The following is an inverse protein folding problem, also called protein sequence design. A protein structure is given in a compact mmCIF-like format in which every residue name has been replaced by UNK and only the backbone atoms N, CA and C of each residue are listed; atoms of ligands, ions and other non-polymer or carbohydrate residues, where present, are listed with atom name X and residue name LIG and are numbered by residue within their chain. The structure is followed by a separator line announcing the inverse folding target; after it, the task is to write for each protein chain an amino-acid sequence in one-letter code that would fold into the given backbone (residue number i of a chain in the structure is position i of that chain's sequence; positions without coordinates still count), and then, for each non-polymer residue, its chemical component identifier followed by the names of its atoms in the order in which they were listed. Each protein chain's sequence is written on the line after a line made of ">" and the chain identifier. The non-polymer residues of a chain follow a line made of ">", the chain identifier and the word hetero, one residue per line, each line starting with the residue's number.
data_IF_207252982164
#
_entry.id   IF_207252982164
#
_cell.length_a   1.000
_cell.length_b   1.000
_cell.length_c   1.000
_cell.angle_alpha   90.00
_cell.angle_beta   90.00
_cell.angle_gamma   90.00
#
_symmetry.space_group_name_H-M   'P 1'
#
loop_
_entity.id
_entity.type
_entity.pdbx_description
1 polymer ?
#
# COMPACT_ATOMS: atom_id res chain seq x y z
N UNK A 1 -30.98 -24.12 13.54
CA UNK A 1 -30.67 -23.25 12.39
C UNK A 1 -31.49 -22.23 13.11
N UNK A 2 -30.52 -21.00 13.08
CA UNK A 2 -31.35 -19.84 13.14
C UNK A 2 -31.92 -18.91 12.20
N UNK A 3 -33.02 -19.43 11.84
CA UNK A 3 -33.67 -18.47 11.47
C UNK A 3 -33.56 -16.99 11.12
N UNK A 4 -32.36 -16.40 10.40
CA UNK A 4 -32.44 -14.84 10.53
C UNK A 4 -33.47 -14.46 9.48
N UNK A 5 -33.53 -13.43 10.02
CA UNK A 5 -34.85 -12.24 9.34
C UNK A 5 -34.72 -11.68 7.95
N UNK A 6 -35.32 -11.79 7.10
CA UNK A 6 -34.95 -11.90 5.78
C UNK A 6 -34.95 -9.83 5.45
N UNK A 7 -35.19 -9.25 6.87
CA UNK A 7 -35.52 -7.76 6.00
C UNK A 7 -33.89 -7.40 7.12
N UNK A 8 -32.87 -8.49 7.94
CA UNK A 8 -31.78 -8.26 8.32
C UNK A 8 -30.47 -8.49 7.27
N UNK A 9 -31.15 -9.10 6.20
CA UNK A 9 -29.70 -9.78 5.30
C UNK A 9 -30.45 -8.37 4.29
N UNK A 10 -31.22 -7.33 4.40
CA UNK A 10 -30.89 -6.17 3.39
C UNK A 10 -30.27 -4.97 3.97
N UNK A 11 -29.81 -4.33 4.84
CA UNK A 11 -29.28 -3.83 5.65
C UNK A 11 -27.87 -4.23 5.92
N UNK A 12 -27.41 -5.75 6.12
CA UNK A 12 -26.11 -6.05 5.87
C UNK A 12 -25.35 -5.59 4.41
N UNK A 13 -26.17 -6.25 3.34
CA UNK A 13 -25.81 -5.92 1.77
C UNK A 13 -25.56 -4.31 1.72
N UNK A 14 -26.53 -4.04 1.95
CA UNK A 14 -26.37 -2.31 2.19
C UNK A 14 -24.97 -1.62 2.42
N UNK A 15 -25.01 -2.07 3.81
CA UNK A 15 -23.57 -1.81 4.85
C UNK A 15 -22.19 -2.24 4.18
N UNK A 16 -22.24 -3.56 3.85
CA UNK A 16 -21.11 -3.93 2.79
C UNK A 16 -20.65 -3.51 1.71
N UNK A 17 -21.50 -3.16 1.02
CA UNK A 17 -22.01 -2.43 -0.44
C UNK A 17 -21.34 -1.12 -0.17
N UNK A 18 -21.80 -0.70 0.54
CA UNK A 18 -21.39 0.93 1.37
C UNK A 18 -19.52 1.17 1.65
N UNK A 19 -19.04 -0.18 2.09
CA UNK A 19 -18.01 -0.04 3.04
C UNK A 19 -17.20 -0.21 1.58
N UNK A 20 -17.42 -1.48 0.81
CA UNK A 20 -16.49 -2.08 -0.40
C UNK A 20 -16.27 -0.64 -1.32
N UNK A 21 -17.51 0.56 -1.67
CA UNK A 21 -17.53 1.82 -2.58
C UNK A 21 -16.51 2.47 -1.36
N UNK A 22 -15.98 2.58 -0.19
CA UNK A 22 -15.61 3.44 0.09
C UNK A 22 -14.37 2.92 0.19
N UNK A 23 -13.50 2.05 0.38
CA UNK A 23 -11.82 1.03 0.01
C UNK A 23 -12.03 1.75 -1.29
N UNK A 24 -12.74 1.13 -2.27
CA UNK A 24 -12.70 1.69 -3.97
C UNK A 24 -12.18 2.95 -3.92
N UNK A 25 -13.03 4.03 -3.23
CA UNK A 25 -12.82 5.14 -3.67
C UNK A 25 -11.60 5.61 -3.00
N UNK A 26 -11.05 5.00 -2.06
CA UNK A 26 -10.05 4.72 -1.00
C UNK A 26 -8.95 4.86 -2.27
N UNK A 27 -8.44 4.32 -3.26
CA UNK A 27 -7.96 3.76 -4.08
C UNK A 27 -8.16 4.96 -5.42
N UNK A 28 -9.34 5.49 -5.59
CA UNK A 28 -9.67 6.31 -6.60
C UNK A 28 -8.94 7.50 -7.20
N UNK A 29 -7.82 8.10 -5.91
CA UNK A 29 -7.08 9.13 -6.75
C UNK A 29 -6.10 8.24 -7.65
N UNK A 30 -5.40 7.42 -7.38
CA UNK A 30 -4.36 7.30 -7.86
C UNK A 30 -4.56 6.63 -9.21
N UNK A 31 -6.00 6.10 -9.54
CA UNK A 31 -6.28 6.02 -11.03
C UNK A 31 -6.70 6.76 -11.88
N UNK A 32 -6.95 8.25 -11.35
CA UNK A 32 -6.96 9.21 -12.58
C UNK A 32 -6.23 9.08 -13.41
N UNK A 33 -5.09 8.64 -13.56
CA UNK A 33 -4.00 8.73 -14.51
C UNK A 33 -3.00 9.83 -13.88
N UNK A 34 -2.81 10.56 -12.97
CA UNK A 34 -2.49 11.66 -12.10
C UNK A 34 -0.86 10.44 -11.57
N UNK A 35 -0.06 11.64 -12.11
CA UNK A 35 1.92 10.65 -11.88
C UNK A 35 2.86 11.80 -10.71
N UNK A 36 3.08 11.17 -10.17
CA UNK A 36 4.20 12.28 -9.20
C UNK A 36 4.74 11.36 -8.06
N UNK A 37 5.75 12.16 -6.95
CA UNK A 37 5.67 11.41 -6.04
C UNK A 37 5.28 12.62 -4.55
N UNK A 38 4.03 13.16 -5.07
CA UNK A 38 3.19 14.70 -4.05
C UNK A 38 2.11 14.36 -4.19
N UNK A 39 1.78 14.02 -2.74
CA UNK A 39 0.22 13.79 -2.76
C UNK A 39 -0.50 14.67 -2.99
N UNK A 40 -0.36 15.87 -3.03
CA UNK A 40 -1.17 16.94 -3.17
C UNK A 40 -1.56 16.60 -4.66
N UNK A 41 -0.68 16.14 -5.84
CA UNK A 41 -1.38 16.12 -7.10
C UNK A 41 -2.70 14.78 -7.11
N UNK A 42 -2.36 14.00 -6.00
CA UNK A 42 -3.80 13.24 -6.26
C UNK A 42 -4.95 13.48 -5.29
N UNK A 43 -4.72 15.03 -4.75
CA UNK A 43 -5.27 15.72 -3.78
C UNK A 43 -5.83 14.32 -2.68
N UNK A 44 -4.65 14.01 -1.86
CA UNK A 44 -5.25 12.86 -1.07
C UNK A 44 -5.61 12.98 0.37
N UNK A 45 -4.94 14.18 1.15
CA UNK A 45 -5.53 14.71 1.78
C UNK A 45 -7.19 15.24 2.01
N UNK A 46 -7.42 16.17 1.35
CA UNK A 46 -8.90 16.11 0.77
C UNK A 46 -9.77 15.20 0.63
N UNK A 47 -9.56 14.19 -0.24
CA UNK A 47 -9.83 12.92 -0.44
C UNK A 47 -9.84 12.02 0.98
N UNK A 48 -9.05 11.72 2.22
CA UNK A 48 -9.41 11.08 3.13
C UNK A 48 -9.94 11.69 3.95
N UNK A 49 -10.12 13.01 4.44
CA UNK A 49 -11.06 14.02 5.25
C UNK A 49 -12.41 13.72 4.49
N UNK A 50 -12.28 13.43 3.73
CA UNK A 50 -14.25 13.32 3.23
C UNK A 50 -14.80 11.81 3.48
N UNK A 51 -13.46 10.96 3.71
CA UNK A 51 -13.97 9.31 3.97
C UNK A 51 -13.96 9.24 5.11
N UNK A 52 -13.22 9.53 6.50
CA UNK A 52 -12.96 9.77 6.85
C UNK A 52 -13.74 10.64 8.62
N UNK A 53 -13.85 10.22 9.72
CA UNK A 53 -14.19 10.78 10.40
C UNK A 53 -13.69 11.62 11.03
N UNK A 54 -13.85 13.14 10.91
CA UNK A 54 -13.48 14.20 11.81
C UNK A 54 -12.38 14.04 13.30
N UNK A 55 -11.40 15.04 12.92
CA UNK A 55 -10.71 15.31 14.39
C UNK A 55 -10.27 13.65 15.34
N UNK A 56 -10.15 13.05 16.46
CA UNK A 56 -9.60 11.99 16.53
C UNK A 56 -10.10 10.66 16.98
N UNK A 57 -11.30 10.79 16.25
CA UNK A 57 -12.35 10.03 15.96
C UNK A 57 -11.76 8.70 15.20
N UNK A 58 -10.97 9.19 14.09
CA UNK A 58 -10.20 8.09 13.37
C UNK A 58 -9.25 7.77 13.58
N UNK A 59 -8.83 6.24 13.49
CA UNK A 59 -8.05 5.65 13.67
C UNK A 59 -7.76 4.62 12.35
N UNK A 60 -6.04 4.52 12.01
CA UNK A 60 -5.32 3.86 10.95
C UNK A 60 -3.98 3.01 11.26
N UNK A 61 -4.12 1.75 10.52
CA UNK A 61 -3.32 0.79 11.04
C UNK A 61 -2.45 0.30 9.48
N UNK A 62 -1.50 0.55 9.28
CA UNK A 62 -0.48 0.10 8.15
C UNK A 62 0.27 -0.65 8.65
N UNK A 63 0.53 -1.94 8.05
CA UNK A 63 1.66 -2.97 8.19
C UNK A 63 1.62 -3.25 9.79
N UNK A 64 0.89 -2.96 10.57
CA UNK A 64 1.29 -3.11 12.11
C UNK A 64 1.18 -1.64 12.46
N UNK A 65 1.79 -0.33 12.09
CA UNK A 65 1.58 0.77 13.16
C UNK A 65 0.96 1.65 12.71
N UNK A 66 0.52 1.81 13.83
CA UNK A 66 -0.91 3.06 14.18
C UNK A 66 -0.77 4.30 14.15
N UNK A 67 -1.38 5.55 13.79
CA UNK A 67 -1.02 6.55 13.94
C UNK A 67 -2.07 7.61 13.05
N UNK A 68 -3.22 6.82 12.82
CA UNK A 68 -4.18 8.19 11.65
C UNK A 68 -4.03 8.04 10.54
N UNK A 69 -4.69 9.27 10.32
CA UNK A 69 -4.52 9.77 8.62
C UNK A 69 -2.86 9.50 8.23
N UNK A 70 -2.08 10.14 9.21
CA UNK A 70 -0.16 10.67 9.07
C UNK A 70 -0.08 9.24 8.69
N UNK A 71 0.11 7.86 9.44
CA UNK A 71 0.35 7.11 8.96
C UNK A 71 0.05 6.68 7.39
N UNK A 72 -0.95 6.71 6.58
CA UNK A 72 -1.51 6.34 5.63
C UNK A 72 -1.04 7.35 4.78
N UNK A 73 -0.29 8.74 5.16
CA UNK A 73 0.07 9.55 4.29
C UNK A 73 1.58 9.44 4.29
N UNK A 74 2.34 8.88 5.01
CA UNK A 74 3.34 8.36 4.94
C UNK A 74 3.72 7.37 4.19
N UNK A 75 2.76 6.10 4.33
CA UNK A 75 3.12 5.15 3.62
C UNK A 75 3.04 5.14 1.80
N UNK A 76 1.94 6.31 1.61
CA UNK A 76 1.62 6.58 0.29
C UNK A 76 2.33 7.15 -0.49
N UNK A 77 3.21 8.67 0.60
CA UNK A 77 4.24 9.61 0.10
C UNK A 77 5.45 8.60 -0.15
N UNK A 78 5.87 7.61 0.81
CA UNK A 78 7.07 6.66 0.69
C UNK A 78 6.69 5.48 -0.94
N UNK A 79 5.99 5.11 -1.09
CA UNK A 79 5.61 4.61 -2.12
C UNK A 79 5.41 5.28 -3.83
N UNK A 80 5.05 6.14 -3.25
CA UNK A 80 4.99 7.38 -4.56
C UNK A 80 6.39 8.19 -4.83
N UNK A 81 7.42 7.92 -4.00
CA UNK A 81 8.49 8.90 -3.94
C UNK A 81 9.05 7.81 -5.03
N UNK A 82 9.26 6.80 -5.27
CA UNK A 82 9.74 6.17 -6.28
C UNK A 82 8.79 5.44 -7.44
N UNK A 83 7.24 5.19 -7.01
CA UNK A 83 6.84 4.28 -8.18
C UNK A 83 5.21 4.65 -8.13
N UNK A 84 4.61 5.05 -9.46
CA UNK A 84 2.89 5.33 -10.08
C UNK A 84 2.28 4.01 -9.44
N UNK A 85 1.08 4.50 -8.71
CA UNK A 85 -0.07 3.54 -9.16
C UNK A 85 -0.34 3.18 -10.02
N UNK A 86 -0.41 2.75 -10.65
CA UNK A 86 -1.01 2.90 -12.52
C UNK A 86 -1.95 1.98 -12.45
N UNK A 87 -2.71 1.22 -11.41
CA UNK A 87 -4.05 0.39 -11.48
C UNK A 87 -4.31 -0.07 -10.23
N UNK A 88 -5.68 0.06 -9.76
CA UNK A 88 -5.77 -0.55 -8.30
C UNK A 88 -7.79 -1.10 -8.38
N UNK A 89 -7.53 -2.72 -8.12
CA UNK A 89 -8.49 -3.28 -7.88
C UNK A 89 -8.72 -3.91 -6.47
N UNK A 90 -10.43 -3.61 -5.93
CA UNK A 90 -10.77 -3.69 -4.84
C UNK A 90 -11.61 -5.46 -4.99
N UNK A 91 -10.69 -6.57 -4.69
CA UNK A 91 -11.32 -7.84 -5.51
C UNK A 91 -12.84 -7.78 -3.74
N UNK A 92 -14.05 -7.96 -5.04
CA UNK A 92 -15.20 -8.32 -4.07
C UNK A 92 -15.76 -9.31 -4.72
N UNK A 93 -15.88 -10.51 -3.75
CA UNK A 93 -16.87 -11.91 -4.21
C UNK A 93 -18.08 -11.04 -4.05
N UNK A 94 -18.60 -10.72 -5.58
CA UNK A 94 -19.78 -10.69 -5.80
C UNK A 94 -20.54 -11.49 -6.24
N UNK A 95 -20.79 -12.79 -5.17
CA UNK A 95 -21.17 -13.71 -5.67
C UNK A 95 -21.35 -15.00 -4.20
N UNK A 96 -19.95 -14.84 -3.49
CA UNK A 96 -19.75 -15.55 -2.11
C UNK A 96 -20.84 -15.92 -1.65
N UNK A 97 -21.75 -16.62 -0.82
CA UNK A 97 -22.26 -16.21 0.38
C UNK A 97 -21.09 -15.74 1.20
N UNK A 98 -22.15 -14.38 2.33
CA UNK A 98 -21.81 -14.03 3.39
C UNK A 98 -21.45 -15.30 4.23
N UNK A 99 -20.81 -16.19 4.40
CA UNK A 99 -20.96 -17.08 5.10
C UNK A 99 -20.52 -16.52 7.01
N UNK A 100 -19.70 -16.08 6.79
CA UNK A 100 -19.02 -15.12 7.98
C UNK A 100 -19.14 -13.88 8.10
N UNK A 101 -20.35 -13.06 9.37
CA UNK A 101 -20.28 -11.79 9.26
C UNK A 101 -19.03 -10.92 9.36
N UNK A 102 -17.76 -11.43 10.05
CA UNK A 102 -16.39 -10.59 9.73
C UNK A 102 -15.86 -10.85 8.94
N UNK A 103 -16.00 -11.09 7.64
CA UNK A 103 -15.53 -11.15 6.28
C UNK A 103 -16.20 -9.71 5.88
N UNK A 104 -17.40 -9.23 6.52
CA UNK A 104 -18.14 -8.22 5.94
C UNK A 104 -17.25 -6.53 5.85
N UNK A 105 -16.28 -6.77 6.44
CA UNK A 105 -15.12 -5.71 6.55
C UNK A 105 -14.10 -5.91 6.39
N UNK A 106 -14.26 -6.91 5.53
CA UNK A 106 -12.65 -7.49 5.76
C UNK A 106 -12.33 -7.55 3.61
N UNK A 107 -11.65 -6.62 3.04
CA UNK A 107 -11.68 -6.27 1.65
C UNK A 107 -9.67 -7.05 1.33
N UNK A 108 -10.08 -7.54 0.25
CA UNK A 108 -8.51 -8.19 -0.95
C UNK A 108 -8.70 -7.32 -1.66
N UNK A 109 -7.49 -7.27 -2.48
CA UNK A 109 -7.33 -7.02 -4.30
C UNK A 109 -6.21 -6.73 -4.30
N UNK A 110 -5.26 -6.23 -5.32
CA UNK A 110 -4.78 -5.57 -5.59
C UNK A 110 -4.42 -4.39 -5.86
N UNK A 111 -2.70 -3.88 -5.85
CA UNK A 111 -2.75 -2.73 -6.64
C UNK A 111 -1.14 -2.71 -8.09
N UNK A 112 -1.05 -2.22 -8.14
CA UNK A 112 0.24 -2.56 -9.73
C UNK A 112 1.30 -0.55 -9.44
N UNK A 113 2.20 -1.57 -9.25
CA UNK A 113 3.12 -0.07 -9.52
C UNK A 113 4.08 0.03 -10.41
N UNK A 114 4.36 0.84 -11.16
CA UNK A 114 5.23 1.13 -12.07
C UNK A 114 6.46 1.76 -11.36
N UNK A 115 7.62 1.33 -11.68
CA UNK A 115 9.08 2.17 -11.25
C UNK A 115 9.42 3.29 -12.55
N UNK A 116 8.52 4.42 -12.04
CA UNK A 116 8.69 5.16 -12.89
C UNK A 116 9.92 6.32 -12.59
N UNK A 117 10.27 6.98 -11.45
CA UNK A 117 11.37 7.58 -10.66
C UNK A 117 12.58 7.09 -9.77
N UNK A 118 13.50 7.75 -9.80
CA UNK A 118 14.89 7.40 -8.97
C UNK A 118 14.22 7.13 -7.50
N UNK A 119 14.56 5.83 -6.63
CA UNK A 119 13.60 5.45 -5.27
C UNK A 119 15.12 5.65 -4.50
N UNK A 120 15.58 5.86 -3.61
CA UNK A 120 17.08 5.96 -2.95
C UNK A 120 18.05 5.63 -3.58
N UNK A 121 18.00 5.76 -4.64
CA UNK A 121 19.31 5.73 -5.38
C UNK A 121 19.02 4.34 -6.43
N UNK A 122 17.99 3.92 -6.60
CA UNK A 122 17.67 2.92 -7.50
C UNK A 122 16.90 3.59 -8.74
N UNK A 123 17.29 3.67 -9.55
CA UNK A 123 17.27 4.01 -10.97
C UNK A 123 16.08 3.01 -11.46
N UNK A 124 15.17 3.64 -12.24
CA UNK A 124 14.15 2.62 -13.18
C UNK A 124 14.96 2.12 -14.31
N UNK A 125 14.46 0.41 -14.32
CA UNK A 125 15.07 -0.09 -15.50
C UNK A 125 14.53 0.34 -16.58
N UNK A 126 14.71 1.06 -17.95
CA UNK A 126 14.43 1.12 -18.98
C UNK A 126 14.49 -0.43 -20.05
N UNK A 127 14.71 -1.43 -19.06
CA UNK A 127 15.27 -3.14 -19.59
C UNK A 127 13.92 -3.88 -18.73
N UNK A 128 12.78 -4.12 -19.74
CA UNK A 128 12.15 -5.05 -20.08
C UNK A 128 12.16 -5.55 -21.92
N UNK A 129 13.11 -5.47 -22.74
CA UNK A 129 13.03 -5.90 -23.71
C UNK A 129 13.91 -7.20 -23.71
N UNK A 130 12.73 -8.33 -24.03
CA UNK A 130 13.19 -9.97 -23.98
C UNK A 130 12.61 -10.56 -22.36
N UNK A 131 11.59 -10.66 -22.30
CA UNK A 131 11.39 -12.11 -21.12
C UNK A 131 12.47 -12.96 -21.92
N UNK A 132 13.55 -13.81 -20.94
CA UNK A 132 13.68 -14.87 -21.07
C UNK A 132 12.32 -15.75 -21.20
N UNK A 133 12.08 -17.07 -21.96
CA UNK A 133 11.22 -17.88 -21.20
C UNK A 133 12.17 -18.32 -20.12
N UNK A 134 11.67 -18.16 -18.76
CA UNK A 134 12.10 -18.90 -17.68
C UNK A 134 10.91 -20.05 -17.53
N UNK A 135 11.32 -21.04 -17.85
CA UNK A 135 10.80 -22.58 -16.99
C UNK A 135 10.72 -22.75 -15.96
N UNK A 136 9.15 -22.90 -15.79
CA UNK A 136 8.97 -22.71 -14.14
C UNK A 136 9.57 -23.72 -13.31
N UNK A 137 10.66 -23.75 -12.44
CA UNK A 137 11.20 -24.16 -10.89
C UNK A 137 10.96 -23.58 -9.96
N UNK A 138 10.12 -23.83 -9.19
CA UNK A 138 9.63 -23.36 -7.46
C UNK A 138 11.01 -23.18 -7.57
N UNK A 139 11.07 -22.05 -6.37
CA UNK A 139 12.47 -22.12 -4.85
C UNK A 139 10.82 -21.85 -3.71
N UNK A 140 10.71 -22.85 -2.87
CA UNK A 140 10.30 -23.05 -1.41
C UNK A 140 10.48 -21.93 -0.35
N UNK A 141 9.38 -21.27 -0.33
CA UNK A 141 9.30 -20.15 0.56
C UNK A 141 9.51 -20.50 1.99
N UNK A 142 10.31 -19.98 2.57
CA UNK A 142 11.36 -20.28 4.02
C UNK A 142 10.40 -19.50 5.18
N UNK A 143 9.16 -19.82 6.00
CA UNK A 143 8.35 -18.87 6.82
C UNK A 143 9.38 -18.33 7.69
N UNK A 144 9.13 -16.76 7.59
CA UNK A 144 9.92 -15.93 8.75
C UNK A 144 9.09 -15.50 9.90
N UNK A 145 9.31 -15.41 11.04
CA UNK A 145 8.69 -15.24 11.96
C UNK A 145 8.98 -13.38 12.16
N UNK A 146 7.64 -13.02 12.65
CA UNK A 146 7.62 -11.63 12.91
C UNK A 146 8.58 -11.03 13.91
N UNK A 147 8.97 -9.82 13.46
CA UNK A 147 10.01 -9.22 14.61
C UNK A 147 8.93 -8.19 14.81
N UNK A 148 8.35 -8.25 16.03
CA UNK A 148 7.82 -7.34 17.06
C UNK A 148 8.82 -5.66 17.48
N UNK A 149 8.15 -5.03 16.23
CA UNK A 149 9.16 -3.15 16.74
C UNK A 149 8.47 -2.73 18.37
N UNK A 150 8.77 -2.94 19.46
CA UNK A 150 8.39 -2.33 20.46
C UNK A 150 8.36 -1.36 20.34
N UNK A 151 7.56 -0.32 20.41
CA UNK A 151 7.65 0.98 21.47
C UNK A 151 7.05 1.46 22.63
N UNK A 152 8.02 1.89 23.78
CA UNK A 152 8.01 2.27 25.12
C UNK A 152 6.95 3.33 25.25
N UNK A 153 6.20 3.21 25.04
CA UNK A 153 5.09 5.02 25.10
C UNK A 153 4.59 4.53 26.26
N UNK A 154 4.32 4.97 27.67
CA UNK A 154 3.20 4.98 28.84
C UNK A 154 2.05 4.99 28.92
N UNK A 155 0.94 3.77 28.89
CA UNK A 155 -0.27 4.09 28.90
C UNK A 155 -1.55 4.82 28.81
N UNK A 156 -2.69 4.41 29.05
CA UNK A 156 -3.27 3.14 29.63
C UNK A 156 -3.55 2.29 28.78
N UNK A 157 -4.63 0.95 29.78
CA UNK A 157 -4.92 -0.04 29.21
C UNK A 157 -6.50 -0.25 28.33
N UNK A 158 -6.69 -0.29 27.33
CA UNK A 158 -7.98 -0.82 26.58
C UNK A 158 -7.23 -2.13 26.25
N UNK A 159 -7.99 -4.04 26.87
CA UNK A 159 -7.27 -4.43 26.04
C UNK A 159 -8.64 -4.85 24.62
N UNK A 160 -7.72 -4.99 24.24
CA UNK A 160 -8.41 -5.18 22.34
C UNK A 160 -8.13 -6.21 21.65
N UNK A 161 -8.31 -7.16 22.06
CA UNK A 161 -7.57 -9.17 21.71
C UNK A 161 -8.30 -8.98 20.37
N UNK A 162 -7.37 -8.38 19.71
CA UNK A 162 -7.82 -9.33 18.36
C UNK A 162 -6.57 -10.42 17.71
N UNK A 163 -6.89 -11.64 18.34
CA UNK A 163 -6.01 -12.58 17.94
C UNK A 163 -6.86 -12.83 16.49
N UNK A 164 -5.98 -13.13 15.50
CA UNK A 164 -6.15 -13.35 14.17
C UNK A 164 -5.07 -14.83 13.98
N UNK A 165 -5.82 -15.62 13.99
CA UNK A 165 -5.24 -17.00 13.75
C UNK A 165 -5.32 -16.39 12.03
N UNK A 166 -3.80 -16.88 11.09
CA UNK A 166 -3.86 -17.03 9.78
C UNK A 166 -4.13 -18.27 9.57
N UNK A 167 -5.15 -18.45 9.06
CA UNK A 167 -5.76 -19.99 8.54
C UNK A 167 -4.60 -19.92 7.41
N UNK A 168 -3.94 -21.05 7.15
CA UNK A 168 -2.86 -21.31 5.71
C UNK A 168 -3.94 -21.53 4.90
N UNK A 169 -3.62 -20.18 4.04
CA UNK A 169 -3.61 -19.77 2.66
C UNK A 169 -3.00 -20.60 1.31
N UNK A 170 -3.58 -21.75 0.90
CA UNK A 170 -2.92 -22.61 -0.18
C UNK A 170 -1.98 -21.64 -1.48
N UNK A 171 -1.14 -22.06 -2.09
CA UNK A 171 -0.36 -21.15 -3.04
C UNK A 171 -0.82 -20.29 -3.96
N UNK A 172 -0.97 -19.21 -3.84
CA UNK A 172 -1.39 -17.82 -5.32
C UNK A 172 -0.02 -18.08 -5.74
N UNK A 173 -0.06 -18.40 -7.22
CA UNK A 173 0.55 -18.72 -8.51
C UNK A 173 1.24 -16.96 -8.87
N UNK A 174 2.24 -16.82 -8.81
CA UNK A 174 3.02 -15.64 -9.36
C UNK A 174 2.81 -15.09 -11.19
N UNK A 175 1.41 -14.53 -10.60
CA UNK A 175 0.87 -13.90 -11.73
C UNK A 175 1.55 -12.77 -12.49
N UNK A 176 2.38 -12.83 -13.66
CA UNK A 176 3.02 -11.59 -14.59
C UNK A 176 1.89 -11.06 -15.25
N UNK A 177 1.07 -10.14 -14.40
CA UNK A 177 -0.06 -9.36 -14.86
C UNK A 177 0.76 -8.52 -16.14
N UNK A 178 0.47 -8.95 -17.15
CA UNK A 178 1.30 -7.43 -18.56
C UNK A 178 -0.06 -6.76 -19.00
N UNK A 179 0.17 -5.43 -18.12
CA UNK A 179 -0.78 -4.69 -18.45
C UNK A 179 -0.56 -3.81 -19.90
N UNK A 180 -1.27 -3.78 -20.82
CA UNK A 180 -1.18 -3.30 -22.17
C UNK A 180 -1.79 -2.25 -21.54
N UNK A 181 -1.01 -0.89 -21.24
CA UNK A 181 -1.84 0.56 -21.51
C UNK A 181 -2.16 0.78 -22.89
N UNK A 182 -3.32 0.80 -23.64
CA UNK A 182 -3.61 1.11 -24.83
C UNK A 182 -3.95 2.52 -24.95
N UNK A 183 -3.11 3.26 -25.27
CA UNK A 183 -3.24 4.59 -25.63
C UNK A 183 -3.88 4.68 -27.24
N UNK A 184 -5.63 5.08 -27.46
CA UNK A 184 -5.81 4.93 -27.82
C UNK A 184 -5.24 6.39 -29.00
N UNK A 185 -4.54 5.64 -30.27
CA UNK A 185 -4.09 6.89 -30.85
C UNK A 185 -4.65 6.22 -32.54
N UNK A 186 -5.09 7.54 -33.11
CA UNK A 186 -5.57 7.55 -34.40
C UNK A 186 -4.90 7.04 -35.48
N UNK A 187 -5.41 5.99 -36.02
CA UNK A 187 -4.92 5.10 -37.54
C UNK A 187 -4.12 6.34 -38.46
N UNK A 188 -2.98 6.26 -38.54
CA UNK A 188 -2.37 6.99 -39.75
C UNK A 188 -1.13 7.16 -39.72
N UNK A 189 -0.18 6.61 -39.22
CA UNK A 189 1.28 6.59 -39.32
C UNK A 189 1.85 4.75 -39.17
N UNK A 190 2.49 4.50 -40.08
CA UNK A 190 3.03 2.53 -39.53
C UNK A 190 4.81 3.37 -39.47
N UNK A 191 4.52 3.55 -38.10
CA UNK A 191 6.31 3.56 -37.27
C UNK A 191 6.24 2.69 -36.44
N UNK A 192 6.76 1.78 -36.06
CA UNK A 192 7.00 0.54 -34.94
C UNK A 192 7.98 1.87 -33.77
N UNK A 193 6.75 1.88 -33.03
CA UNK A 193 7.29 2.47 -32.23
C UNK A 193 7.63 0.75 -30.72
N UNK A 194 8.76 1.18 -30.74
CA UNK A 194 9.21 0.39 -29.43
C UNK A 194 8.67 1.01 -28.64
N UNK A 195 7.49 -0.11 -27.90
CA UNK A 195 6.32 0.17 -26.63
C UNK A 195 7.88 0.02 -25.27
N UNK A 196 8.26 0.79 -24.80
CA UNK A 196 9.28 0.95 -23.48
C UNK A 196 8.37 0.17 -22.61
N UNK A 197 8.14 -0.95 -22.46
CA UNK A 197 7.35 -1.68 -21.41
C UNK A 197 7.99 -1.34 -19.84
N UNK A 198 7.52 -0.67 -19.41
CA UNK A 198 7.86 0.21 -17.93
C UNK A 198 7.92 -1.31 -17.21
N UNK A 199 8.67 -1.55 -15.97
CA UNK A 199 8.99 -2.37 -14.84
C UNK A 199 7.92 -2.30 -14.30
N UNK A 200 6.29 -3.60 -14.36
CA UNK A 200 5.59 -2.94 -13.49
C UNK A 200 5.77 -4.58 -11.75
N UNK A 201 5.15 -3.95 -11.00
CA UNK A 201 4.99 -4.82 -9.52
C UNK A 201 3.07 -4.71 -9.01
N UNK A 202 3.07 -6.06 -9.50
CA UNK A 202 1.70 -6.94 -8.90
C UNK A 202 1.83 -6.68 -6.98
N UNK A 203 1.27 -5.76 -6.40
CA UNK A 203 1.11 -5.83 -5.08
C UNK A 203 -0.02 -6.16 -4.31
N UNK A 204 -0.63 -7.10 -3.83
CA UNK A 204 -1.50 -7.31 -3.08
C UNK A 204 -1.70 -6.99 -1.73
N UNK A 205 -3.26 -6.92 -1.64
CA UNK A 205 -3.38 -5.95 0.24
C UNK A 205 -4.68 -6.81 0.66
N UNK A 206 -4.91 -6.41 1.88
CA UNK A 206 -5.75 -6.53 2.69
C UNK A 206 -6.11 -5.50 3.09
N UNK A 207 -7.58 -5.21 3.50
CA UNK A 207 -8.12 -3.86 3.76
C UNK A 207 -8.95 -4.16 5.21
N UNK A 208 -8.91 -3.92 6.61
CA UNK A 208 -10.14 -4.09 7.55
C UNK A 208 -11.02 -2.55 7.15
N UNK A 209 -12.06 -2.40 7.66
CA UNK A 209 -12.50 -0.97 7.55
C UNK A 209 -13.95 -1.22 8.42
N UNK A 210 -13.69 -0.28 9.62
CA UNK A 210 -15.06 -0.15 10.44
C UNK A 210 -15.63 1.31 9.70
N UNK A 211 -16.97 1.61 10.20
CA UNK A 211 -17.42 2.87 9.84
C UNK A 211 -18.32 3.25 10.11
N UNK A 212 -18.87 4.49 10.54
CA UNK A 212 -20.50 4.53 11.49
C UNK A 212 -21.32 5.03 10.20
N UNK A 213 -22.42 4.27 10.55
CA UNK A 213 -23.71 4.00 9.93
C UNK A 213 -24.30 5.34 9.88
N UNK A 214 -24.26 6.09 10.47
CA UNK A 214 -25.10 7.18 10.21
C UNK A 214 -24.53 8.29 9.49
N UNK A 215 -23.20 8.94 8.88
CA UNK A 215 -22.92 9.22 8.04
C UNK A 215 -21.44 9.03 6.70
N UNK A 216 -21.63 7.86 6.89
CA UNK A 216 -20.79 7.07 5.81
C UNK A 216 -19.53 7.53 5.84
N UNK A 217 -18.89 7.57 7.30
CA UNK A 217 -17.32 7.73 7.10
C UNK A 217 -17.03 6.85 7.59
N UNK A 218 -15.49 6.35 7.94
CA UNK A 218 -14.50 5.78 8.36
C UNK A 218 -14.29 5.80 9.68
N UNK A 219 -14.02 4.89 11.05
CA UNK A 219 -14.07 5.40 12.19
C UNK A 219 -12.35 4.34 12.04
N UNK A 220 -12.19 3.47 10.96
CA UNK A 220 -11.19 2.44 12.08
C UNK A 220 -10.57 1.92 10.24
N UNK A 221 -9.41 2.10 9.67
CA UNK A 221 -8.55 1.39 8.65
C UNK A 221 -7.52 0.70 9.45
N UNK A 222 -7.56 -1.09 9.00
CA UNK A 222 -6.44 -1.47 8.61
C UNK A 222 -5.61 -1.67 7.52
N UNK A 223 -4.81 -1.27 7.11
CA UNK A 223 -4.13 -1.57 5.48
C UNK A 223 -3.17 -2.87 6.03
N UNK A 224 -2.88 -4.37 5.02
CA UNK A 224 -1.68 -5.04 5.14
C UNK A 224 -1.66 -5.02 3.38
N UNK A 225 0.38 -4.92 3.84
CA UNK A 225 -0.03 -5.32 2.12
C UNK A 225 1.97 -5.39 2.40
N UNK A 226 2.74 -6.40 1.68
CA UNK A 226 3.92 -6.75 1.36
C UNK A 226 4.59 -5.95 0.29
N UNK A 227 4.17 -4.73 0.37
CA UNK A 227 4.75 -3.43 -0.84
C UNK A 227 6.78 -3.49 -0.81
N UNK A 228 7.02 -3.28 1.05
CA UNK A 228 8.15 -3.36 0.82
C UNK A 228 8.76 -4.74 1.13
N UNK A 229 8.41 -5.78 1.41
CA UNK A 229 9.01 -7.08 1.09
C UNK A 229 9.05 -7.51 -0.36
N UNK A 230 8.16 -7.39 -0.83
CA UNK A 230 8.67 -7.83 -2.18
C UNK A 230 9.38 -6.53 -3.21
N UNK A 231 9.24 -5.76 -3.30
CA UNK A 231 10.28 -4.33 -3.38
C UNK A 231 11.90 -4.88 -3.07
N UNK A 232 12.16 -5.52 -1.79
CA UNK A 232 13.31 -5.69 -1.03
C UNK A 232 13.78 -7.37 -2.01
N UNK A 233 12.67 -8.51 -2.52
CA UNK A 233 12.75 -9.60 -3.06
C UNK A 233 13.56 -9.35 -4.69
N UNK A 234 13.31 -8.03 -5.34
CA UNK A 234 12.91 -8.14 -6.91
C UNK A 234 14.73 -8.38 -7.00
N UNK A 235 15.11 -8.60 -7.78
CA UNK A 235 16.55 -9.40 -8.58
C UNK A 235 17.08 -7.65 -9.05
N UNK A 236 16.22 -6.71 -9.20
CA UNK A 236 17.11 -5.11 -9.70
C UNK A 236 17.68 -4.54 -8.81
N UNK A 237 16.66 -4.78 -7.48
CA UNK A 237 16.61 -3.91 -6.14
C UNK A 237 18.08 -3.63 -5.47
N UNK A 238 19.40 -2.34 -5.89
CA UNK A 238 20.33 -2.58 -4.87
C UNK A 238 20.20 -3.08 -3.76
N UNK A 239 20.91 -3.53 -3.09
CA UNK A 239 21.51 -4.28 -1.72
C UNK A 239 21.29 -3.10 -0.59
N UNK A 240 21.80 -1.94 -0.98
CA UNK A 240 21.29 -0.45 0.11
C UNK A 240 19.93 -0.13 0.29
N UNK A 241 19.60 -0.26 -0.80
CA UNK A 241 17.83 -0.08 -0.75
C UNK A 241 17.00 -1.64 0.07
N UNK A 242 17.40 -2.76 -0.50
CA UNK A 242 17.09 -3.83 0.33
C UNK A 242 17.08 -3.94 2.34
N UNK A 243 18.53 -3.18 2.60
CA UNK A 243 18.71 -2.88 3.92
C UNK A 243 17.72 -2.22 3.98
N UNK A 244 17.18 -0.48 3.51
CA UNK A 244 16.77 0.41 3.61
C UNK A 244 15.12 -0.14 4.27
N UNK A 245 14.36 -1.09 3.34
CA UNK A 245 13.43 -1.52 3.00
C UNK A 245 12.94 -2.36 4.14
N UNK A 246 13.73 -3.03 4.68
CA UNK A 246 13.76 -4.01 5.83
C UNK A 246 14.26 -3.36 6.73
N UNK A 247 14.61 -2.17 7.34
CA UNK A 247 14.81 -1.16 7.98
C UNK A 247 13.61 -0.47 8.71
N UNK A 248 12.87 -0.74 9.58
CA UNK A 248 11.64 0.18 9.89
C UNK A 248 12.11 1.84 10.09
N UNK A 249 13.18 2.16 11.54
CA UNK A 249 13.75 3.25 11.86
C UNK A 249 14.39 4.45 10.21
N UNK A 250 14.80 3.21 9.13
CA UNK A 250 15.16 3.98 7.48
C UNK A 250 13.76 4.01 7.09
N UNK A 251 12.62 3.65 7.20
CA UNK A 251 11.28 4.07 7.06
C UNK A 251 10.79 5.42 7.34
N UNK A 252 10.95 4.92 8.87
CA UNK A 252 10.47 6.36 9.14
C UNK A 252 11.22 8.15 8.95
N UNK A 253 12.79 7.36 9.38
CA UNK A 253 13.37 8.80 9.13
C UNK A 253 13.02 9.04 7.05
N UNK A 254 13.06 8.40 6.49
CA UNK A 254 12.23 8.60 4.72
C UNK A 254 10.96 9.15 4.82
N UNK A 255 10.05 9.18 5.22
CA UNK A 255 8.58 9.96 5.70
C UNK A 255 8.94 11.03 6.92
N UNK A 256 9.73 10.96 7.37
CA UNK A 256 9.99 12.06 8.50
C UNK A 256 10.57 13.33 7.23
N UNK A 257 11.65 13.07 6.60
CA UNK A 257 12.65 14.18 5.16
C UNK A 257 11.55 14.31 4.26
N UNK A 258 10.84 12.99 3.97
CA UNK A 258 9.73 13.44 2.71
C UNK A 258 8.30 15.11 3.39
N UNK A 259 8.37 15.04 4.98
CA UNK A 259 7.11 15.56 5.62
C UNK A 259 7.79 16.91 5.58
N UNK A 260 9.12 17.07 5.62
CA UNK A 260 10.31 18.18 5.83
C UNK A 260 10.39 19.07 4.90
N UNK A 261 9.55 18.36 3.09
CA UNK A 261 9.99 18.65 1.79
C UNK A 261 10.95 18.35 1.28
N UNK A 262 12.01 17.21 1.89
CA UNK A 262 13.22 16.87 1.03
C UNK A 262 12.23 16.02 -0.34
N UNK A 263 13.03 16.87 -1.16
CA UNK A 263 12.72 15.84 -2.52
C UNK A 263 13.22 14.17 -2.91
N UNK A 264 12.23 13.77 -3.01
CA UNK A 264 12.78 12.14 -3.13
C UNK A 264 14.13 11.66 -3.57
N UNK A 265 14.35 12.18 -4.83
CA UNK A 265 15.35 12.56 -5.55
C UNK A 265 16.66 12.49 -4.71
N UNK A 266 16.29 13.67 -3.84
CA UNK A 266 18.16 13.52 -2.95
C UNK A 266 18.18 12.74 -1.80
N UNK A 267 17.34 11.90 -1.46
CA UNK A 267 16.92 11.08 -0.16
C UNK A 267 18.09 9.72 -0.93
N UNK A 268 19.21 9.11 -0.70
CA UNK A 268 19.52 8.03 -1.11
C UNK A 268 19.68 7.23 0.27
N UNK A 269 19.46 5.90 -0.38
CA UNK A 269 20.05 4.64 0.46
C UNK A 269 20.91 4.87 1.73
N UNK A 270 22.16 5.49 0.78
CA UNK A 270 23.63 5.37 2.19
C UNK A 270 22.86 6.77 3.05
N UNK A 271 22.47 7.56 2.28
CA UNK A 271 22.31 8.64 3.27
C UNK A 271 21.35 8.75 4.54
N UNK A 272 20.06 7.95 4.22
CA UNK A 272 19.26 7.14 4.83
C UNK A 272 20.17 6.04 6.08
N UNK A 273 20.43 5.07 5.41
CA UNK A 273 21.77 4.54 6.17
C UNK A 273 22.30 5.25 7.95
N UNK A 274 23.21 6.09 7.03
CA UNK A 274 24.14 6.85 7.69
C UNK A 274 23.37 7.76 8.98
N UNK A 275 21.90 8.04 8.23
CA UNK A 275 21.10 9.00 9.39
C UNK A 275 20.02 8.13 10.61
N UNK A 276 20.05 7.19 9.67
CA UNK A 276 19.25 6.05 10.51
C UNK A 276 20.18 5.59 11.91
N UNK A 277 21.28 5.81 11.48
CA UNK A 277 22.39 5.46 12.68
C UNK A 277 23.13 6.31 13.84
N UNK A 278 22.44 7.62 12.97
CA UNK A 278 23.09 9.22 13.63
C UNK A 278 21.90 10.01 14.25
N UNK A 279 20.63 9.35 14.25
CA UNK A 279 19.53 9.66 14.54
C UNK A 279 18.95 11.27 15.64
N UNK A 280 19.78 11.20 16.46
CA UNK A 280 19.50 12.20 17.42
C UNK A 280 20.85 13.67 16.95
N UNK A 281 21.31 13.36 16.13
CA UNK A 281 22.58 14.60 15.36
C UNK A 281 21.81 15.27 14.39
N UNK A 282 21.17 14.12 13.45
CA UNK A 282 20.37 14.54 11.80
C UNK A 282 19.05 15.67 12.40
N UNK A 283 18.54 14.49 13.42
CA UNK A 283 16.76 15.64 13.70
C UNK A 283 17.39 16.60 14.41
N UNK A 284 18.40 17.18 15.15
CA UNK A 284 19.13 18.66 15.70
C UNK A 284 19.28 19.22 14.16
N UNK A 285 20.08 18.79 13.68
CA UNK A 285 20.83 19.67 12.08
C UNK A 285 19.25 19.86 11.41
N UNK A 286 18.59 19.41 11.41
CA UNK A 286 17.44 19.39 10.35
C UNK A 286 16.16 20.19 10.92
N UNK A 287 16.75 20.56 12.31
CA UNK A 287 15.87 21.30 13.22
C UNK A 287 14.51 20.96 13.57
N UNK A 288 14.26 19.31 13.48
CA UNK A 288 13.33 18.66 13.42
C UNK A 288 13.05 17.75 14.60
N UNK A 289 12.60 18.54 15.70
CA UNK A 289 11.69 18.21 17.52
C UNK A 289 11.00 17.41 17.14
#
# INVERSE_FOLDING_TARGET
>A
MKTYSTLECGSQRQMHDMLRHTVERLWYPFTQGHRGADLNIYRFREHIASLCCPGNAFTCQVNGHLGGTRVLEDFFATVLSGFDIIHASVDGSRGDSLSNPADMCNYTGYYVLAHTRPFLGWMPSLTSLRGATHTSVLPEVAICNSIECSFNGAAPETTSRSAFLLKDVDEAEDTNATVTIGGELNAGAVQANASSTVCTLVVPFTMYVEGLVDRNRLSHIVLRTPVMELLRTRLECPEAVQECLGSCEALKMFATLRRAGVKPELITAKTLLSVSRQNATWMSALGIQ
#
